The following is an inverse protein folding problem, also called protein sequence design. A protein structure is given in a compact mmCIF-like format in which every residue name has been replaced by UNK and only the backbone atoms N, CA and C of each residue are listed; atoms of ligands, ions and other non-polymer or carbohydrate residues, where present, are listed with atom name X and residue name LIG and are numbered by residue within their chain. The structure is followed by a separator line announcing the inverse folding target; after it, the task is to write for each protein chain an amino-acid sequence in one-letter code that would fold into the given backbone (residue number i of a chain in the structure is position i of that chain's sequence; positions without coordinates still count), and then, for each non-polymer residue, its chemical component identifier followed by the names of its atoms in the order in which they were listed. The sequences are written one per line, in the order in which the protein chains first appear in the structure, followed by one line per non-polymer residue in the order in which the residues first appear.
data_IF_433876313438
#
_entry.id   IF_433876313438
#
_cell.length_a   1.000
_cell.length_b   1.000
_cell.length_c   1.000
_cell.angle_alpha   90.00
_cell.angle_beta   90.00
_cell.angle_gamma   90.00
#
_symmetry.space_group_name_H-M   'P 1'
#
loop_
_entity.id
_entity.type
_entity.pdbx_description
1 polymer ?
#
# COMPACT_ATOMS: atom_id res chain seq x y z
N UNK A 1 8.17 15.16 8.78
CA UNK A 1 6.84 14.57 8.92
C UNK A 1 7.11 13.12 8.40
N UNK A 2 7.02 12.01 8.25
CA UNK A 2 7.05 10.76 8.15
C UNK A 2 5.58 10.24 7.39
N UNK A 3 5.38 10.12 6.60
CA UNK A 3 4.23 9.38 5.76
C UNK A 3 4.49 8.00 5.45
N UNK A 4 2.93 7.38 6.28
CA UNK A 4 2.46 5.96 5.91
C UNK A 4 1.23 5.89 5.34
N UNK A 5 1.25 4.36 4.95
CA UNK A 5 0.44 4.52 3.89
C UNK A 5 -0.72 3.02 4.46
N UNK A 6 -1.71 3.32 4.30
CA UNK A 6 -2.48 2.26 5.08
C UNK A 6 -3.64 2.18 4.14
N UNK A 7 -4.37 0.69 4.83
CA UNK A 7 -5.51 0.65 4.06
C UNK A 7 -6.92 0.82 5.27
N UNK A 8 -7.51 1.55 4.74
CA UNK A 8 -9.14 1.89 5.43
C UNK A 8 -10.18 0.65 5.24
N UNK A 9 -9.94 -0.30 4.42
CA UNK A 9 -10.69 -1.35 4.19
C UNK A 9 -10.70 -2.82 4.86
N UNK A 10 -11.71 -3.43 4.93
CA UNK A 10 -11.30 -4.45 5.87
C UNK A 10 -10.65 -5.62 5.04
N UNK A 11 -10.31 -5.41 4.30
CA UNK A 11 -9.33 -6.69 3.24
C UNK A 11 -8.10 -6.21 3.60
N UNK A 12 -7.11 -7.15 2.67
CA UNK A 12 -5.44 -7.03 2.58
C UNK A 12 -5.31 -5.44 1.94
N UNK A 13 -4.25 -4.83 2.29
CA UNK A 13 -3.08 -4.01 2.06
C UNK A 13 -2.69 -4.57 0.25
N UNK A 14 -3.22 -3.90 -0.58
CA UNK A 14 -2.58 -4.23 -2.10
C UNK A 14 -3.19 -2.77 -2.85
N UNK A 15 -1.65 -2.29 -3.65
CA UNK A 15 -1.69 -1.11 -4.71
C UNK A 15 -2.41 -1.96 -6.19
N UNK A 16 -3.00 -1.21 -6.66
CA UNK A 16 -3.53 -0.99 -7.78
C UNK A 16 -2.51 -1.50 -9.19
N UNK A 17 -2.81 -2.15 -9.97
CA UNK A 17 -1.89 -2.61 -11.26
C UNK A 17 -1.59 -1.19 -11.79
N UNK A 18 -2.05 -0.64 -12.26
CA UNK A 18 -1.47 1.08 -12.04
C UNK A 18 -0.51 1.56 -11.24
N UNK A 19 -0.75 1.96 -9.91
CA UNK A 19 0.00 2.03 -9.23
C UNK A 19 1.23 1.25 -8.94
N UNK A 20 1.26 -0.56 -9.44
CA UNK A 20 2.22 -1.04 -9.20
C UNK A 20 2.99 -1.00 -10.39
N UNK A 21 2.71 -0.24 -11.54
CA UNK A 21 3.48 -0.14 -12.84
C UNK A 21 4.52 1.01 -12.68
N UNK A 22 3.54 1.99 -12.13
CA UNK A 22 4.21 3.25 -11.62
C UNK A 22 5.42 3.24 -10.33
N UNK A 23 5.11 2.04 -9.86
CA UNK A 23 6.19 2.04 -8.85
C UNK A 23 7.69 1.66 -9.18
N UNK A 24 6.99 0.49 -10.31
CA UNK A 24 8.35 -0.10 -11.24
C UNK A 24 8.93 1.14 -11.76
N UNK A 25 8.21 1.71 -12.59
CA UNK A 25 9.16 3.05 -13.48
C UNK A 25 9.85 4.15 -12.75
N UNK A 26 9.70 4.05 -11.18
CA UNK A 26 10.35 4.82 -10.22
C UNK A 26 11.18 3.70 -9.71
N UNK A 27 11.75 2.41 -9.78
CA UNK A 27 12.80 1.52 -8.87
C UNK A 27 12.44 1.06 -8.11
N UNK A 28 11.26 0.95 -7.69
CA UNK A 28 10.73 0.52 -6.53
C UNK A 28 11.53 -1.03 -5.81
N UNK A 29 12.18 -1.24 -5.03
CA UNK A 29 12.72 -2.80 -5.42
C UNK A 29 12.02 -3.64 -4.98
N UNK A 30 11.31 -3.62 -4.24
CA UNK A 30 10.44 -4.59 -4.17
C UNK A 30 9.45 -5.14 -5.16
N UNK A 31 8.70 -3.86 -5.39
CA UNK A 31 7.79 -4.18 -6.40
C UNK A 31 8.51 -4.68 -7.66
N UNK A 32 9.88 -4.34 -8.67
CA UNK A 32 10.34 -5.23 -9.13
C UNK A 32 10.81 -6.74 -8.81
N UNK A 33 10.48 -6.96 -7.81
CA UNK A 33 11.08 -8.60 -7.53
C UNK A 33 9.65 -8.84 -7.39
N UNK A 34 8.49 -8.75 -7.11
CA UNK A 34 7.29 -9.12 -6.91
C UNK A 34 6.49 -9.18 -8.75
N UNK A 35 6.33 -10.57 -8.47
CA UNK A 35 5.17 -11.08 -9.39
C UNK A 35 3.76 -10.26 -10.17
N UNK A 36 4.03 -9.84 -11.36
CA UNK A 36 2.82 -8.76 -11.76
C UNK A 36 2.13 -10.06 -12.44
N UNK A 37 1.09 -10.62 -11.87
CA UNK A 37 0.25 -11.45 -12.16
C UNK A 37 -0.83 -10.86 -13.61
N UNK A 38 -1.28 -9.50 -13.17
CA UNK A 38 -2.18 -8.66 -14.10
C UNK A 38 -0.96 -8.69 -15.47
N UNK A 39 0.42 -8.54 -15.51
CA UNK A 39 1.50 -8.42 -17.14
C UNK A 39 0.84 -9.29 -18.51
N UNK A 40 0.11 -10.22 -18.36
CA UNK A 40 -0.07 -10.56 -19.57
C UNK A 40 -1.51 -10.47 -19.91
N UNK A 41 -2.80 -9.84 -18.96
CA UNK A 41 -3.78 -9.13 -19.17
C UNK A 41 -4.35 -7.70 -18.71
N UNK A 42 -3.49 -6.70 -19.20
CA UNK A 42 -3.58 -5.30 -18.68
C UNK A 42 -4.97 -4.50 -18.78
N UNK A 43 -5.65 -5.19 -19.70
CA UNK A 43 -6.95 -4.84 -19.77
C UNK A 43 -8.01 -5.13 -18.41
N UNK A 44 -7.56 -6.50 -18.25
CA UNK A 44 -8.60 -7.37 -17.39
C UNK A 44 -8.07 -7.30 -16.03
N UNK A 45 -6.77 -6.96 -15.86
CA UNK A 45 -6.53 -6.58 -14.66
C UNK A 45 -6.69 -5.16 -13.59
N UNK A 46 -8.07 -4.85 -13.91
CA UNK A 46 -8.86 -3.93 -12.82
C UNK A 46 -8.82 -4.04 -11.94
N UNK A 47 -9.33 -3.15 -10.89
CA UNK A 47 -9.41 -3.40 -9.55
C UNK A 47 -10.54 -4.16 -9.29
N UNK A 48 -11.56 -4.74 -9.68
CA UNK A 48 -12.37 -5.42 -9.27
C UNK A 48 -11.95 -7.22 -9.97
N UNK A 49 -11.13 -7.02 -10.31
CA UNK A 49 -10.34 -8.36 -10.70
C UNK A 49 -9.48 -9.03 -9.35
N UNK A 50 -9.64 -9.78 -8.60
CA UNK A 50 -9.14 -10.10 -7.26
C UNK A 50 -7.49 -10.73 -7.85
N UNK A 51 -7.78 -11.79 -9.21
CA UNK A 51 -6.45 -12.86 -9.67
C UNK A 51 -5.24 -11.67 -9.45
N UNK A 52 -5.51 -10.50 -10.36
CA UNK A 52 -4.92 -9.89 -11.37
C UNK A 52 -4.44 -8.68 -10.53
N UNK A 53 -4.88 -7.85 -9.66
CA UNK A 53 -4.91 -6.63 -8.47
C UNK A 53 -4.66 -7.01 -7.34
N UNK A 54 -3.64 -7.77 -7.07
CA UNK A 54 -3.38 -7.87 -5.54
C UNK A 54 -1.45 -7.70 -5.51
N UNK A 55 -1.26 -6.62 -5.66
CA UNK A 55 0.26 -6.27 -6.22
C UNK A 55 0.42 -5.09 -4.59
N UNK A 56 2.07 -5.03 -4.59
CA UNK A 56 2.65 -4.05 -3.46
C UNK A 56 3.02 -5.00 -2.14
N UNK A 57 2.37 -5.70 -2.06
CA UNK A 57 2.46 -6.74 -0.46
C UNK A 57 3.80 -6.79 0.10
N UNK A 58 4.81 -6.42 -0.51
CA UNK A 58 5.96 -6.59 -0.06
C UNK A 58 6.73 -5.45 0.44
N UNK A 59 5.53 -4.28 -0.08
CA UNK A 59 6.29 -2.84 0.08
C UNK A 59 6.07 -2.30 1.00
N UNK A 60 7.19 -1.42 1.43
CA UNK A 60 7.67 -0.98 3.01
C UNK A 60 6.28 -0.04 3.11
N UNK A 61 5.29 0.13 4.15
CA UNK A 61 4.58 1.36 4.02
C UNK A 61 4.93 2.77 4.41
N UNK A 62 5.96 2.87 4.33
CA UNK A 62 6.65 4.19 4.69
C UNK A 62 7.84 4.50 3.40
N UNK A 63 7.87 3.55 2.65
CA UNK A 63 8.25 3.98 0.94
C UNK A 63 8.07 5.01 0.78
N UNK A 64 8.90 6.24 -0.08
CA UNK A 64 9.08 7.11 -0.20
C UNK A 64 7.89 6.85 -1.96
N UNK A 65 8.25 6.42 -2.83
CA UNK A 65 8.15 5.96 -4.12
C UNK A 65 6.80 5.55 -3.86
N UNK A 66 6.09 4.55 -2.76
CA UNK A 66 4.95 3.99 -2.43
C UNK A 66 3.80 5.67 -2.13
N UNK A 67 4.00 6.17 -1.10
CA UNK A 67 3.72 7.27 -0.39
C UNK A 67 3.32 8.66 -1.54
N UNK A 68 4.23 8.67 -2.48
CA UNK A 68 4.46 9.27 -4.03
C UNK A 68 3.00 8.59 -4.75
N UNK A 69 2.89 7.70 -5.18
CA UNK A 69 2.24 6.99 -6.05
C UNK A 69 0.90 7.27 -5.77
N UNK A 70 1.01 6.56 -4.11
CA UNK A 70 -0.89 6.99 -3.66
C UNK A 70 -1.45 8.28 -3.25
N UNK A 71 -0.05 9.40 -3.19
CA UNK A 71 -0.74 10.84 -3.68
C UNK A 71 -1.13 11.06 -5.09
N UNK A 72 -0.19 10.24 -6.08
CA UNK A 72 -0.59 10.90 -7.50
C UNK A 72 -1.87 10.61 -8.03
N UNK A 73 -1.98 9.09 -7.66
CA UNK A 73 -3.24 8.32 -8.38
C UNK A 73 -4.52 8.31 -7.39
N UNK A 74 -4.36 8.35 -5.96
CA UNK A 74 -5.59 9.04 -5.01
C UNK A 74 -6.40 7.44 -4.92
N UNK A 75 -7.32 7.75 -5.31
CA UNK A 75 -8.41 6.30 -5.47
C UNK A 75 -8.31 4.91 -6.95
N UNK A 76 -7.24 5.56 -7.72
CA UNK A 76 -7.01 4.82 -8.59
C UNK A 76 -5.52 4.00 -8.15
N UNK A 77 -5.11 3.66 -7.08
CA UNK A 77 -3.93 3.76 -6.27
C UNK A 77 -4.26 2.27 -5.85
N UNK A 78 -5.75 2.31 -5.34
CA UNK A 78 -6.43 1.36 -4.61
C UNK A 78 -6.06 -0.15 -5.59
N UNK A 79 -6.25 -1.15 -5.07
CA UNK A 79 -6.10 -2.22 -5.22
C UNK A 79 -7.10 -3.37 -5.50
N UNK A 80 -7.43 -4.59 -5.54
CA UNK A 80 -7.85 -5.20 -4.68
C UNK A 80 -8.70 -4.74 -3.90
N UNK A 81 -10.48 -4.75 -3.50
CA UNK A 81 -10.66 -4.31 -2.40
C UNK A 81 -10.11 -3.33 -0.94
N UNK A 82 -9.09 -2.43 -1.67
CA UNK A 82 -8.40 -1.74 -0.99
C UNK A 82 -8.93 -0.18 -0.72
N UNK A 83 -8.82 0.72 0.30
CA UNK A 83 -9.07 1.55 0.38
C UNK A 83 -8.05 2.24 0.80
N UNK A 84 -6.85 2.72 0.32
CA UNK A 84 -5.48 3.27 0.53
C UNK A 84 -5.46 5.12 0.93
N UNK A 85 -4.70 5.70 2.00
CA UNK A 85 -4.85 6.31 2.61
C UNK A 85 -3.31 6.82 3.36
N UNK A 86 -2.85 7.77 2.90
CA UNK A 86 -1.28 8.69 3.51
C UNK A 86 -1.95 9.06 5.03
N UNK A 87 -1.22 8.67 6.07
CA UNK A 87 -0.85 8.97 7.19
C UNK A 87 0.59 9.59 7.81
N UNK A 88 0.26 11.06 8.28
CA UNK A 88 1.51 11.80 8.74
C UNK A 88 1.86 11.61 10.22
N UNK A 89 2.79 11.25 10.78
CA UNK A 89 3.42 11.16 11.98
C UNK A 89 4.95 12.08 12.24
N UNK A 90 5.06 12.49 13.21
CA UNK A 90 6.76 12.62 13.62
C UNK A 90 7.79 11.76 13.46
N UNK A 91 8.73 12.25 12.75
CA UNK A 91 9.84 11.78 12.35
C UNK A 91 10.88 10.64 13.22
N UNK A 92 11.06 11.03 14.71
CA UNK A 92 11.66 10.45 15.38
C UNK A 92 10.45 9.45 16.45
N UNK A 93 9.51 8.83 15.80
CA UNK A 93 8.71 7.89 16.35
C UNK A 93 9.03 6.36 15.80
N UNK A 94 8.84 5.48 16.73
CA UNK A 94 9.17 4.17 16.29
C UNK A 94 7.06 3.92 16.16
N UNK A 95 6.42 3.11 15.33
CA UNK A 95 5.66 2.99 14.95
C UNK A 95 4.88 1.42 14.49
N UNK A 96 3.82 1.36 14.54
CA UNK A 96 3.17 -0.13 14.21
C UNK A 96 1.71 0.05 13.30
N UNK A 97 1.32 -0.52 12.81
CA UNK A 97 0.00 -0.53 11.90
C UNK A 97 -0.99 -2.01 12.88
N UNK A 98 -2.02 -1.49 13.45
CA UNK A 98 -3.14 -2.02 13.89
C UNK A 98 -3.92 -2.14 13.15
N UNK A 99 -4.70 -3.52 13.24
CA UNK A 99 -6.01 -3.53 12.38
C UNK A 99 -7.25 -3.61 13.85
N UNK A 100 -7.82 -2.52 13.50
CA UNK A 100 -9.11 -2.50 14.79
C UNK A 100 -10.40 -1.97 13.90
N UNK A 101 -11.08 -2.98 14.32
CA UNK A 101 -12.93 -3.25 13.47
C UNK A 101 -12.27 -3.22 12.07
N UNK A 102 -11.50 -4.22 11.45
CA UNK A 102 -11.09 -4.35 10.36
C UNK A 102 -10.33 -3.45 9.49
N UNK A 103 -9.75 -1.92 10.52
CA UNK A 103 -9.55 -1.12 9.12
C UNK A 103 -7.88 -0.95 9.84
N UNK A 104 -7.06 -0.64 9.19
CA UNK A 104 -5.75 -0.08 9.57
C UNK A 104 -5.67 0.79 10.41
N UNK A 105 -5.11 1.10 11.69
CA UNK A 105 -4.56 2.62 12.22
C UNK A 105 -2.91 2.57 11.90
N UNK A 106 -1.71 3.20 11.96
CA UNK A 106 -0.56 3.78 12.65
C UNK A 106 -0.70 4.44 14.18
N UNK A 107 -0.22 3.27 15.05
CA UNK A 107 0.22 3.83 16.11
C UNK A 107 1.77 3.96 16.74
N UNK A 108 1.67 4.78 17.68
CA UNK A 108 3.58 4.77 18.80
C UNK A 108 3.48 3.39 19.01
N UNK A 109 4.44 3.11 19.06
CA UNK A 109 5.11 2.15 19.97
C UNK A 109 5.54 2.42 21.19
N UNK A 110 4.41 1.46 22.17
CA UNK A 110 4.47 2.25 23.44
C UNK A 110 5.69 0.81 24.07
N UNK A 111 5.86 1.32 25.52
CA UNK A 111 6.00 0.28 26.48
C UNK A 111 5.58 -0.23 26.76
N UNK A 112 5.09 -1.72 27.08
CA UNK A 112 4.19 -2.39 28.08
C UNK A 112 4.98 -3.21 29.47
N UNK A 113 4.63 -2.88 30.30
CA UNK A 113 5.43 -3.48 31.81
C UNK A 113 4.18 -4.44 31.69
N UNK A 114 4.55 -5.65 32.35
CA UNK A 114 3.74 -6.79 33.10
C UNK A 114 3.97 -6.72 34.78
#
# INVERSE_FOLDING_TARGET
MKKIVINKSYEHFFVSHEAFIRLRELGQAEALQEIDRGAHWPLAAGPQEPSLNRCGALIPRDDKKLVQVVEELRGAANGYAAELKVVEIPDDVKWVIDKIDGVERVSEVHRIWE
#
